data_IF_258881739152
#
_entry.id   IF_258881739152
#
_cell.length_a   1.000
_cell.length_b   1.000
_cell.length_c   1.000
_cell.angle_alpha   90.00
_cell.angle_beta   90.00
_cell.angle_gamma   90.00
#
_symmetry.space_group_name_H-M   'P 1'
#
loop_
_entity.id
_entity.type
_entity.pdbx_description
1 polymer ?
#
# COMPACT_ATOMS: atom_id res chain seq x y z
N UNK A 1 14.86 -11.23 10.30
CA UNK A 1 13.55 -11.34 10.66
C UNK A 1 12.11 -10.43 9.73
N UNK A 2 11.58 -11.27 9.32
CA UNK A 2 10.33 -9.86 8.67
C UNK A 2 9.51 -9.43 9.48
N UNK A 3 8.91 -8.11 9.78
CA UNK A 3 8.05 -7.77 10.96
C UNK A 3 6.71 -8.10 10.72
N UNK A 4 5.77 -8.04 11.92
CA UNK A 4 4.85 -8.69 11.65
C UNK A 4 3.78 -7.61 10.74
N UNK A 5 4.03 -6.49 10.53
CA UNK A 5 3.51 -5.40 9.97
C UNK A 5 3.96 -5.45 8.07
N UNK A 6 5.10 -5.89 8.50
CA UNK A 6 5.86 -6.73 6.62
C UNK A 6 5.03 -7.94 6.40
N UNK A 7 4.47 -8.66 7.16
CA UNK A 7 3.99 -9.85 6.68
C UNK A 7 2.36 -9.57 6.32
N UNK A 8 1.99 -8.72 7.10
CA UNK A 8 0.83 -7.87 6.30
C UNK A 8 0.96 -7.46 4.93
N UNK A 9 2.01 -6.26 5.01
CA UNK A 9 2.55 -5.87 3.59
C UNK A 9 2.29 -6.61 2.56
N UNK A 10 3.32 -7.66 2.65
CA UNK A 10 3.42 -8.85 1.69
C UNK A 10 1.74 -9.50 1.73
N UNK A 11 0.74 -9.76 2.36
CA UNK A 11 -0.51 -10.71 2.36
C UNK A 11 -1.15 -9.76 1.25
N UNK A 12 -1.31 -7.99 1.92
CA UNK A 12 -1.57 -7.20 1.28
C UNK A 12 -1.76 -7.20 -0.48
N UNK A 13 -0.26 -6.66 -0.76
CA UNK A 13 0.15 -6.90 -1.87
C UNK A 13 -0.49 -8.22 -2.87
N UNK A 14 -0.24 -9.56 -2.23
CA UNK A 14 -0.51 -10.84 -2.68
C UNK A 14 -1.98 -10.92 -3.07
N UNK A 15 -2.74 -9.70 -2.46
CA UNK A 15 -4.53 -9.76 -2.67
C UNK A 15 -4.53 -9.50 -4.14
N UNK A 16 -4.18 -8.31 -4.65
CA UNK A 16 -3.70 -7.48 -5.49
C UNK A 16 -2.95 -8.20 -6.63
N UNK A 17 -1.90 -8.92 -6.29
CA UNK A 17 -1.10 -9.61 -7.64
C UNK A 17 -1.04 -10.94 -8.01
N UNK A 18 -1.21 -11.55 -6.94
CA UNK A 18 -1.76 -12.93 -7.37
C UNK A 18 -1.83 -13.62 -8.51
N UNK A 19 -1.09 -14.19 -9.10
CA UNK A 19 -1.32 -14.55 -10.83
C UNK A 19 -2.31 -15.67 -10.95
N UNK A 20 -3.41 -15.05 -11.99
CA UNK A 20 -4.15 -15.80 -12.40
C UNK A 20 -3.81 -16.98 -13.53
N UNK A 21 -3.48 -18.25 -13.63
CA UNK A 21 -3.10 -18.76 -14.77
C UNK A 21 -1.26 -17.62 -15.42
N UNK A 22 -1.38 -17.74 -16.42
CA UNK A 22 -0.74 -17.60 -16.84
C UNK A 22 -0.64 -15.56 -17.10
N UNK A 23 -1.63 -15.25 -16.87
CA UNK A 23 -1.76 -13.69 -16.16
C UNK A 23 -1.10 -12.82 -15.34
N UNK A 24 0.06 -12.50 -15.23
CA UNK A 24 0.81 -11.39 -14.52
C UNK A 24 -0.33 -9.67 -14.00
N UNK A 25 0.08 -9.91 -12.54
CA UNK A 25 -0.86 -9.14 -11.90
C UNK A 25 0.21 -8.26 -10.92
N UNK A 26 0.28 -7.05 -11.47
CA UNK A 26 1.05 -5.45 -10.85
C UNK A 26 -0.01 -4.61 -10.21
N UNK A 27 0.12 -4.44 -8.79
CA UNK A 27 0.00 -2.86 -8.25
C UNK A 27 0.78 -1.80 -8.64
N UNK A 28 0.45 -0.76 -8.99
CA UNK A 28 1.00 0.53 -9.12
C UNK A 28 1.48 1.31 -7.93
N UNK A 29 2.73 1.88 -7.92
CA UNK A 29 2.93 2.50 -6.08
C UNK A 29 1.71 3.10 -5.85
N UNK A 30 1.29 4.12 -6.28
CA UNK A 30 0.05 4.89 -5.66
C UNK A 30 -0.79 4.11 -5.13
N UNK A 31 -1.34 3.02 -5.99
CA UNK A 31 -2.36 2.38 -5.62
C UNK A 31 -1.51 1.35 -4.44
N UNK A 32 -0.68 1.07 -4.35
CA UNK A 32 -0.10 0.56 -3.04
C UNK A 32 -0.09 1.63 -2.06
N UNK A 33 0.34 2.36 -2.12
CA UNK A 33 0.17 3.76 -1.45
C UNK A 33 -0.76 4.36 -0.66
N UNK A 34 -1.83 4.01 -1.23
CA UNK A 34 -3.16 4.42 -0.99
C UNK A 34 -3.89 3.33 0.18
N UNK A 35 -3.57 2.07 -0.55
CA UNK A 35 -3.88 1.15 0.45
C UNK A 35 -3.00 1.30 1.91
N UNK A 36 -2.32 1.12 1.54
CA UNK A 36 -0.80 1.28 3.30
C UNK A 36 -1.65 2.14 3.80
N UNK A 37 -1.73 3.55 3.54
CA UNK A 37 -2.26 5.01 4.60
C UNK A 37 -3.65 4.16 4.55
N UNK A 38 -4.34 3.73 3.96
CA UNK A 38 -5.85 3.36 4.32
C UNK A 38 -5.92 1.97 5.71
N UNK A 39 -5.16 1.05 5.09
CA UNK A 39 -4.77 0.01 6.35
C UNK A 39 -4.29 1.04 7.59
N UNK A 40 -3.16 1.96 7.23
CA UNK A 40 -2.62 2.64 8.84
C UNK A 40 -4.49 3.00 9.66
N UNK A 41 -4.48 4.16 8.55
CA UNK A 41 -6.21 4.53 9.17
C UNK A 41 -7.03 3.58 10.03
N UNK A 42 -7.33 2.02 9.49
CA UNK A 42 -8.41 0.92 9.37
C UNK A 42 -7.54 0.52 11.13
N UNK A 43 -6.43 0.75 11.23
CA UNK A 43 -5.41 0.13 12.36
C UNK A 43 -5.20 -1.21 12.07
N UNK A 44 -5.19 -1.42 10.68
CA UNK A 44 -4.31 -3.11 10.08
C UNK A 44 -3.04 -3.15 10.75
N UNK A 45 -2.56 -1.96 10.36
CA UNK A 45 -0.50 -2.13 10.72
C UNK A 45 -0.66 -1.10 12.06
N UNK A 46 0.23 -1.96 13.06
CA UNK A 46 0.03 -1.63 14.18
C UNK A 46 1.29 -0.46 14.63
N UNK A 47 2.47 -0.65 13.84
CA UNK A 47 3.35 0.82 13.73
C UNK A 47 4.20 1.37 12.70
N UNK A 48 3.29 1.28 11.76
CA UNK A 48 3.18 2.29 10.75
C UNK A 48 2.47 3.56 10.91
N UNK A 49 3.11 4.65 10.71
CA UNK A 49 3.11 6.09 10.84
C UNK A 49 2.76 6.59 9.57
N UNK A 50 2.28 7.74 9.10
CA UNK A 50 2.53 8.56 8.12
C UNK A 50 2.57 10.09 8.15
N UNK A 51 3.74 10.52 7.26
CA UNK A 51 3.84 11.95 7.25
C UNK A 51 3.89 12.77 6.15
N UNK A 52 3.67 13.86 5.67
CA UNK A 52 2.75 14.38 4.48
C UNK A 52 3.94 14.29 3.61
N UNK A 53 4.33 13.81 2.47
CA UNK A 53 5.59 13.87 1.80
C UNK A 53 5.72 14.37 0.19
N UNK A 54 6.07 15.34 -0.61
CA UNK A 54 5.86 15.20 -2.15
C UNK A 54 6.25 14.20 -2.64
N UNK A 55 4.96 13.35 -3.37
CA UNK A 55 5.54 12.42 -4.55
C UNK A 55 4.60 12.88 -5.98
N UNK A 56 5.72 12.48 -7.01
CA UNK A 56 5.11 12.31 -8.61
C UNK A 56 3.16 10.98 -7.86
N UNK A 57 2.25 11.80 -8.38
CA UNK A 57 1.03 10.76 -7.97
C UNK A 57 0.86 11.19 -9.33
N UNK A 58 -0.46 9.79 -10.08
CA UNK A 58 -0.95 10.00 -10.81
C UNK A 58 -0.08 10.96 -12.23
N UNK A 59 1.23 11.05 -12.51
CA UNK A 59 1.80 11.94 -13.07
C UNK A 59 1.63 13.34 -12.75
N UNK A 60 1.35 13.99 -11.64
CA UNK A 60 1.74 15.66 -11.18
C UNK A 60 1.80 15.11 -9.71
N UNK A 61 2.88 16.42 -9.40
CA UNK A 61 3.53 16.66 -8.02
C UNK A 61 2.19 16.72 -6.85
N UNK A 62 1.99 16.21 -6.05
CA UNK A 62 1.28 16.17 -4.97
C UNK A 62 1.90 15.87 -3.90
N UNK A 63 1.67 16.52 -2.97
CA UNK A 63 1.79 16.18 -1.40
C UNK A 63 1.22 15.25 -1.22
N UNK A 64 1.15 14.02 -0.62
CA UNK A 64 0.57 12.23 0.07
C UNK A 64 1.19 12.19 1.03
N UNK A 65 0.58 11.63 2.07
CA UNK A 65 0.99 10.51 3.77
C UNK A 65 1.81 9.74 2.93
N UNK A 66 3.08 9.74 3.57
CA UNK A 66 3.41 8.46 3.16
C UNK A 66 4.20 7.83 4.19
N UNK A 67 4.46 6.30 4.48
CA UNK A 67 4.78 5.55 5.49
C UNK A 67 6.05 5.26 5.59
N UNK A 68 6.83 6.22 5.93
CA UNK A 68 8.55 5.81 6.13
C UNK A 68 9.18 4.11 6.75
N UNK A 69 8.17 3.37 7.12
CA UNK A 69 8.35 2.01 7.58
C UNK A 69 8.10 1.23 6.90
N UNK A 70 6.56 1.70 5.99
CA UNK A 70 6.18 1.35 5.01
C UNK A 70 7.19 0.92 3.92
N UNK A 71 7.79 1.82 3.60
CA UNK A 71 8.61 2.02 2.77
C UNK A 71 10.19 1.11 2.80
N UNK A 72 10.74 1.03 4.17
CA UNK A 72 11.56 0.07 4.87
C UNK A 72 10.93 -1.22 4.29
N UNK A 73 9.75 -1.42 4.54
CA UNK A 73 9.23 -3.10 5.05
C UNK A 73 9.16 -3.59 3.25
N UNK A 74 8.68 -2.44 2.37
CA UNK A 74 9.07 -2.91 0.90
C UNK A 74 10.28 -3.08 0.18
N UNK A 75 11.30 -2.19 0.74
CA UNK A 75 12.70 -2.30 0.48
C UNK A 75 12.90 -3.93 0.81
N UNK A 76 12.70 -4.25 1.82
CA UNK A 76 13.22 -5.25 2.20
C UNK A 76 12.43 -6.69 2.05
N UNK A 77 11.10 -6.55 1.91
CA UNK A 77 10.35 -7.49 1.04
C UNK A 77 10.83 -7.70 -0.05
N UNK A 78 11.30 -6.77 -0.76
CA UNK A 78 12.34 -7.10 -2.56
C UNK A 78 13.51 -7.41 -2.14
N UNK A 79 14.48 -7.15 -0.86
CA UNK A 79 15.76 -7.27 -1.21
C UNK A 79 15.42 -8.82 -0.58
N UNK A 80 14.79 -9.35 0.15
CA UNK A 80 14.19 -11.05 0.35
C UNK A 80 14.02 -11.67 -1.00
N UNK A 81 13.55 -11.15 -1.52
CA UNK A 81 13.04 -11.51 -3.31
C UNK A 81 11.52 -12.28 -2.94
N UNK A 82 10.85 -11.66 -2.00
CA UNK A 82 9.47 -11.82 -1.30
C UNK A 82 8.14 -11.00 -2.75
N UNK A 83 8.83 -10.00 -3.50
CA UNK A 83 7.93 -8.80 -4.09
C UNK A 83 9.16 -9.07 -5.42
N UNK A 84 8.71 -8.48 -6.50
CA UNK A 84 9.28 -8.08 -7.49
C UNK A 84 8.70 -6.44 -7.98
N UNK A 85 9.45 -5.86 -8.06
CA UNK A 85 9.85 -4.53 -8.35
C UNK A 85 9.54 -3.84 -10.08
N UNK A 86 8.53 -3.61 -10.90
CA UNK A 86 9.15 -3.13 -12.26
C UNK A 86 9.10 -1.91 -12.00
N UNK A 87 9.91 -0.66 -13.16
CA UNK A 87 10.01 0.39 -13.18
C UNK A 87 10.17 0.79 -14.34
N UNK A 88 8.92 1.40 -15.16
CA UNK A 88 8.96 1.82 -16.52
C UNK A 88 9.28 3.34 -16.75
N UNK A 89 9.88 3.42 -18.05
CA UNK A 89 9.54 4.77 -18.44
C UNK A 89 8.28 4.95 -19.00
N UNK A 90 7.97 6.19 -19.44
CA UNK A 90 6.53 6.45 -20.05
C UNK A 90 7.24 7.25 -21.25
N UNK A 91 6.36 7.33 -22.23
CA UNK A 91 6.65 8.35 -23.28
C UNK A 91 7.07 10.10 -22.28
N UNK A 92 6.39 10.10 -21.60
CA UNK A 92 7.15 11.67 -21.14
C UNK A 92 8.39 11.67 -20.07
N UNK A 93 9.09 10.86 -20.01
CA UNK A 93 10.35 10.51 -19.42
C UNK A 93 9.79 10.35 -18.06
N UNK A 94 8.57 10.45 -17.87
CA UNK A 94 8.03 9.86 -16.45
C UNK A 94 8.70 8.45 -16.22
N UNK A 95 8.83 7.85 -14.87
CA UNK A 95 8.86 6.68 -14.65
C UNK A 95 7.32 6.07 -13.65
N UNK A 96 6.47 4.75 -14.24
CA UNK A 96 5.93 4.28 -13.27
C UNK A 96 6.03 3.19 -12.67
N UNK A 97 6.37 3.08 -11.50
CA UNK A 97 6.37 1.94 -10.12
C UNK A 97 5.45 0.89 -10.06
N UNK A 98 5.60 -0.28 -9.84
CA UNK A 98 4.58 -1.24 -9.60
C UNK A 98 5.39 -2.65 -8.55
N UNK A 99 4.38 -2.83 -8.15
CA UNK A 99 5.32 -4.37 -7.75
C UNK A 99 4.21 -5.29 -7.68
N UNK A 100 4.75 -6.57 -7.47
CA UNK A 100 3.89 -7.94 -7.12
C UNK A 100 5.08 -9.15 -6.53
N UNK A 101 3.97 -9.55 -6.11
CA UNK A 101 4.29 -11.06 -5.12
C UNK A 101 5.16 -11.92 -6.28
N UNK A 102 6.23 -12.69 -5.27
CA UNK A 102 6.78 -14.13 -6.71
C UNK A 102 5.91 -14.97 -5.38
N UNK A 103 6.17 -16.03 -6.30
CA UNK A 103 6.53 -17.77 -5.34
C UNK A 103 7.09 -17.65 -4.24
N UNK A 104 8.19 -17.31 -3.95
CA UNK A 104 8.71 -17.05 -3.05
C UNK A 104 8.15 -16.89 -2.08
N UNK A 105 7.70 -15.23 -2.05
CA UNK A 105 6.39 -14.91 -1.40
C UNK A 105 5.37 -15.49 -1.06
N UNK A 106 4.68 -16.13 -2.42
CA UNK A 106 3.75 -16.78 -1.53
C UNK A 106 3.32 -18.50 -1.08
N UNK A 107 4.94 -18.75 -0.93
CA UNK A 107 5.45 -19.76 -0.52
C UNK A 107 5.76 -19.46 1.23
N UNK A 108 6.51 -18.05 1.31
CA UNK A 108 6.46 -17.62 3.16
C UNK A 108 4.88 -17.23 3.64
N UNK A 109 4.35 -16.81 2.43
CA UNK A 109 2.90 -16.68 3.33
C UNK A 109 1.86 -17.67 3.45
N UNK A 110 1.86 -18.84 2.86
CA UNK A 110 1.30 -20.38 3.75
C UNK A 110 2.12 -20.31 5.25
N UNK A 111 3.09 -20.18 5.52
CA UNK A 111 3.77 -19.96 7.21
C UNK A 111 3.41 -19.07 7.91
N UNK A 112 2.90 -17.92 7.53
CA UNK A 112 2.98 -16.89 8.17
C UNK A 112 0.70 -16.89 8.93
N UNK A 113 1.07 -16.82 10.16
CA UNK A 113 0.20 -17.16 11.35
C UNK A 113 -1.91 -16.53 10.52
N UNK A 114 -2.53 -17.55 10.93
CA UNK A 114 -3.49 -16.89 9.88
C UNK A 114 -3.96 -15.57 10.68
N UNK A 115 -4.27 -14.98 11.63
CA UNK A 115 -4.18 -14.28 12.48
C UNK A 115 -3.87 -12.69 11.90
N UNK A 116 -2.65 -13.02 11.01
CA UNK A 116 -1.76 -11.92 10.60
C UNK A 116 -2.94 -11.56 9.38
N UNK A 117 -3.36 -12.80 8.93
CA UNK A 117 -4.20 -12.16 7.07
C UNK A 117 -5.65 -12.24 7.76
N UNK A 118 -5.87 -12.28 8.78
CA UNK A 118 -7.64 -11.76 8.92
C UNK A 118 -7.57 -10.50 9.43
N UNK A 119 -6.45 -9.92 10.05
CA UNK A 119 -6.60 -8.59 10.47
C UNK A 119 -6.87 -7.49 8.87
N UNK A 120 -6.03 -8.14 7.78
CA UNK A 120 -5.84 -7.83 6.32
C UNK A 120 -7.45 -8.06 5.71
N UNK A 121 -7.34 -9.37 5.91
CA UNK A 121 -8.88 -9.94 5.43
C UNK A 121 -10.49 -8.55 5.67
N UNK A 122 -9.90 -8.41 6.82
CA UNK A 122 -11.03 -7.57 7.77
C UNK A 122 -11.45 -6.32 6.70
N UNK A 123 -10.52 -5.59 6.36
CA UNK A 123 -10.41 -4.20 5.12
C UNK A 123 -10.19 -4.78 3.95
N UNK A 124 -9.75 -5.21 3.19
CA UNK A 124 -9.09 -5.71 1.77
C UNK A 124 -9.36 -6.87 1.72
N UNK A 125 -10.21 -7.73 1.87
CA UNK A 125 -10.81 -8.91 1.39
C UNK A 125 -12.03 -9.34 2.40
N UNK A 126 -13.19 -8.42 2.62
CA UNK A 126 -14.30 -8.55 3.72
C UNK A 126 -14.56 -9.87 2.87
N UNK A 127 -15.48 -11.34 3.91
CA UNK A 127 -15.85 -12.26 3.66
C UNK A 127 -17.20 -11.64 2.79
N UNK A 128 -17.35 -12.56 1.87
CA UNK A 128 -18.92 -12.17 0.95
C UNK A 128 -18.82 -11.05 0.05
N UNK A 129 -17.95 -10.37 0.08
CA UNK A 129 -17.59 -9.42 -0.23
C UNK A 129 -16.13 -9.26 -1.72
N UNK A 130 -14.80 -9.65 -0.98
CA UNK A 130 -13.71 -10.09 -1.57
C UNK A 130 -13.15 -8.82 -2.02
N UNK A 131 -12.04 -8.81 -2.47
CA UNK A 131 -11.22 -7.50 -2.58
C UNK A 131 -11.39 -6.57 -3.30
N UNK A 132 -11.85 -5.50 -3.07
CA UNK A 132 -11.65 -4.20 -3.25
C UNK A 132 -10.85 -3.97 -4.67
N UNK A 133 -11.62 -3.05 -5.61
CA UNK A 133 -11.14 -2.32 -6.98
C UNK A 133 -10.65 -0.79 -6.17
N UNK A 134 -9.42 -0.19 -6.46
CA UNK A 134 -9.01 0.52 -6.71
C UNK A 134 -8.71 1.46 -7.95
N UNK A 135 -9.76 2.78 -7.86
CA UNK A 135 -9.76 3.64 -9.20
C UNK A 135 -9.33 4.75 -8.52
N UNK A 136 -8.56 5.57 -9.53
CA UNK A 136 -8.19 7.02 -9.43
C UNK A 136 -9.61 8.08 -10.27
N UNK A 137 -10.21 8.98 -9.45
CA UNK A 137 -11.00 10.00 -9.91
C UNK A 137 -9.78 10.81 -10.84
N UNK A 138 -10.75 11.94 -11.25
CA UNK A 138 -10.23 13.07 -12.58
C UNK A 138 -9.46 14.01 -11.46
N UNK A 139 -9.18 13.67 -10.09
CA UNK A 139 -8.92 14.73 -9.14
C UNK A 139 -7.39 14.49 -8.72
N UNK A 140 -6.95 12.97 -9.42
CA UNK A 140 -5.93 12.14 -8.81
C UNK A 140 -6.50 11.66 -7.24
N UNK A 141 -7.49 11.68 -7.09
CA UNK A 141 -7.75 10.71 -5.20
C UNK A 141 -8.10 9.24 -5.27
N UNK A 142 -7.57 8.46 -4.56
CA UNK A 142 -8.17 7.22 -4.60
C UNK A 142 -9.20 6.88 -4.04
N UNK A 143 -10.02 6.01 -4.43
CA UNK A 143 -11.39 5.21 -4.16
C UNK A 143 -11.40 3.50 -4.32
N UNK A 144 -11.38 3.24 -3.39
CA UNK A 144 -12.08 2.13 -2.91
C UNK A 144 -13.50 1.61 -3.15
N UNK A 145 -13.84 0.38 -4.36
CA UNK A 145 -14.98 0.28 -4.75
C UNK A 145 -14.99 -1.50 -4.55
N UNK A 146 -15.91 -1.43 -3.71
CA UNK A 146 -15.99 -3.09 -2.84
C UNK A 146 -17.22 -3.75 -3.76
N UNK A 147 -17.15 -4.76 -4.08
CA UNK A 147 -18.61 -5.77 -4.84
C UNK A 147 -19.78 -5.38 -4.47
N UNK A 148 -20.02 -5.24 -3.15
CA UNK A 148 -21.47 -4.30 -2.46
C UNK A 148 -21.70 -3.12 -2.64
N UNK A 149 -20.94 -2.66 -3.68
CA UNK A 149 -21.63 -1.18 -3.97
C UNK A 149 -20.97 0.00 -2.72
N UNK A 150 -20.10 -0.69 -1.71
CA UNK A 150 -19.45 0.42 -0.79
C UNK A 150 -18.38 0.99 -1.79
N UNK A 151 -18.09 2.52 -1.47
CA UNK A 151 -17.22 3.15 -1.78
C UNK A 151 -16.25 4.23 -0.63
N UNK A 152 -15.56 3.69 -1.02
CA UNK A 152 -14.69 4.81 0.28
C UNK A 152 -13.26 5.61 -0.10
N UNK A 153 -13.23 6.85 -0.13
CA UNK A 153 -12.38 7.75 -0.58
C UNK A 153 -11.45 7.83 -0.18
N UNK A 154 -9.86 7.45 -0.12
CA UNK A 154 -9.25 7.42 0.67
C UNK A 154 -8.42 8.54 0.55
N UNK A 155 -7.89 9.25 1.69
CA UNK A 155 -7.80 10.36 2.07
C UNK A 155 -6.30 10.85 1.85
N UNK A 156 -5.01 9.85 1.10
CA UNK A 156 -4.07 10.32 1.10
C UNK A 156 -3.32 11.20 0.98
N UNK A 157 -4.40 12.01 0.03
CA UNK A 157 -3.72 13.33 -0.62
C UNK A 157 -4.42 14.56 -0.09
N UNK A 158 -4.70 14.28 1.31
CA UNK A 158 -5.26 15.06 2.64
C UNK A 158 -4.57 15.39 3.17
N UNK A 159 -3.55 16.70 3.42
CA UNK A 159 -2.73 17.18 4.35
C UNK A 159 -3.44 16.61 5.79
N UNK A 160 -2.72 16.81 7.12
CA UNK A 160 -3.99 16.61 7.93
C UNK A 160 -3.18 18.15 8.94
N UNK A 161 -4.27 19.23 9.30
CA UNK A 161 -3.62 19.83 10.23
C UNK A 161 -3.43 19.82 11.09
N UNK A 162 -1.46 19.96 11.75
CA UNK A 162 -0.97 19.64 12.88
C UNK A 162 -0.60 20.95 13.75
N UNK A 163 -0.89 21.15 14.78
CA UNK A 163 -0.42 22.49 15.27
C UNK A 163 0.87 22.25 15.58
N UNK A 164 1.87 23.04 15.02
CA UNK A 164 3.03 23.14 15.81
C UNK A 164 3.32 24.23 16.59
N UNK A 165 4.00 23.53 17.81
CA UNK A 165 4.75 24.43 18.95
C UNK A 165 6.07 24.40 19.18
N UNK A 166 6.86 25.24 19.30
CA UNK A 166 7.99 24.88 19.43
C UNK A 166 8.77 26.07 20.10
N UNK A 167 9.36 25.62 21.11
CA UNK A 167 10.07 26.11 22.40
C UNK A 167 11.26 25.75 22.06
N UNK A 168 12.67 26.65 22.19
CA UNK A 168 14.00 26.52 22.01
C UNK A 168 14.12 25.93 23.68
N UNK A 169 14.37 24.92 23.55
CA UNK A 169 15.18 24.26 25.30
C UNK A 169 16.55 24.63 24.40
N UNK A 170 17.28 25.42 25.48
CA UNK A 170 18.63 26.40 25.75
C UNK A 170 19.43 24.57 26.36
N UNK A 171 20.91 24.35 25.60
CA UNK A 171 20.85 22.75 26.74
C UNK A 171 21.85 23.72 27.88
#
# INVERSE_FOLDING_TARGET
MISRDAEKLLYLISLYTKSEGELEKWIKNYALWALIYHGIVEKVFKNYDYTPVTVMWYGVLRIANISMEAEADIFKLRKEGLINKLRLATSKYRYITAYKITEKGEKYLEKVESRVKVDVDRVFNPPGVGVPDITIDVKGNPILIYRDGRKILIKVLYPEDVAYSSTPSFL
#
